data_IF_364337034361
#
_entry.id   IF_364337034361
#
_cell.length_a   1.000
_cell.length_b   1.000
_cell.length_c   1.000
_cell.angle_alpha   90.00
_cell.angle_beta   90.00
_cell.angle_gamma   90.00
#
_symmetry.space_group_name_H-M   'P 1'
#
loop_
_entity.id
_entity.type
_entity.pdbx_description
1 polymer ?
#
# COMPACT_ATOMS: atom_id res chain seq x y z
N UNK A 1 -11.17 12.88 -18.73
CA UNK A 1 -11.35 11.99 -18.24
C UNK A 1 -10.94 12.16 -16.71
N UNK A 2 -11.17 11.70 -15.49
CA UNK A 2 -10.27 11.90 -14.32
C UNK A 2 -10.55 10.40 -14.00
N UNK A 3 -9.24 10.47 -13.05
CA UNK A 3 -8.70 9.66 -12.79
C UNK A 3 -7.75 9.16 -11.84
N UNK A 4 -7.59 7.86 -10.76
CA UNK A 4 -6.36 7.36 -10.37
C UNK A 4 -5.26 6.84 -10.61
N UNK A 5 -3.97 7.09 -10.54
CA UNK A 5 -2.76 5.76 -10.86
C UNK A 5 -3.10 4.87 -10.42
N UNK A 6 -3.55 3.77 -10.47
CA UNK A 6 -3.71 2.52 -9.52
C UNK A 6 -2.11 1.61 -9.16
N UNK A 7 -1.30 1.58 -10.59
CA UNK A 7 -0.22 0.86 -10.86
C UNK A 7 0.62 1.48 -12.33
N UNK A 8 1.77 1.42 -11.87
CA UNK A 8 2.93 1.74 -13.06
C UNK A 8 4.00 0.70 -13.50
N UNK A 9 3.50 0.26 -14.70
CA UNK A 9 4.24 -1.45 -14.81
C UNK A 9 5.09 -0.46 -16.54
N UNK A 10 6.76 -0.35 -16.51
CA UNK A 10 7.29 -0.73 -18.00
C UNK A 10 6.77 0.35 -18.97
N UNK A 11 6.64 1.90 -18.20
CA UNK A 11 6.01 2.92 -19.01
C UNK A 11 4.48 3.30 -19.41
N UNK A 12 4.33 1.59 -18.43
CA UNK A 12 2.22 1.89 -19.05
C UNK A 12 1.43 2.26 -17.38
N UNK A 13 0.43 2.96 -17.45
CA UNK A 13 -0.15 3.67 -16.01
C UNK A 13 -1.50 3.24 -16.51
N UNK A 14 -1.75 2.31 -15.20
CA UNK A 14 -3.11 2.23 -15.02
C UNK A 14 -4.34 2.84 -14.10
N UNK A 15 -5.00 3.51 -14.67
CA UNK A 15 -5.81 4.51 -14.29
C UNK A 15 -7.30 3.92 -13.90
N UNK A 16 -7.93 3.70 -12.64
CA UNK A 16 -8.64 4.05 -12.34
C UNK A 16 -9.82 4.62 -12.30
N UNK A 17 -10.73 5.01 -12.71
CA UNK A 17 -11.51 5.97 -13.56
C UNK A 17 -12.94 5.55 -12.74
N UNK A 18 -13.61 6.52 -11.76
CA UNK A 18 -14.80 5.37 -10.93
C UNK A 18 -16.07 5.29 -11.50
N UNK A 19 -16.44 6.12 -13.12
CA UNK A 19 -17.32 5.55 -13.57
C UNK A 19 -17.32 4.55 -14.82
N UNK A 20 -16.34 3.99 -15.13
CA UNK A 20 -15.80 3.41 -16.54
C UNK A 20 -14.72 2.60 -16.42
N UNK A 21 -14.11 2.04 -15.24
CA UNK A 21 -13.13 1.54 -14.79
C UNK A 21 -11.80 1.06 -14.61
N UNK A 22 -10.95 0.57 -15.47
CA UNK A 22 -9.44 0.79 -15.18
C UNK A 22 -9.35 0.62 -16.41
N UNK A 23 -8.46 2.18 -16.53
CA UNK A 23 -7.57 2.23 -18.23
C UNK A 23 -6.11 2.13 -18.19
N UNK A 24 -5.64 1.27 -19.21
CA UNK A 24 -4.23 1.24 -19.42
C UNK A 24 -4.05 3.01 -20.44
N UNK A 25 -3.20 3.46 -20.11
CA UNK A 25 -2.55 4.79 -20.36
C UNK A 25 -0.87 4.79 -20.32
N UNK A 26 -0.73 5.67 -21.86
CA UNK A 26 0.41 6.33 -21.71
C UNK A 26 0.79 7.40 -21.18
N UNK A 27 1.98 7.74 -20.47
CA UNK A 27 2.20 9.45 -20.31
C UNK A 27 3.08 9.95 -21.71
N UNK A 28 2.41 10.83 -21.78
CA UNK A 28 2.77 11.71 -23.10
C UNK A 28 3.86 12.49 -22.81
N UNK A 29 4.90 12.26 -23.60
CA UNK A 29 6.05 13.38 -23.69
C UNK A 29 6.52 14.68 -23.22
N UNK A 30 5.45 15.20 -23.00
CA UNK A 30 5.05 16.39 -22.33
C UNK A 30 5.40 16.13 -21.16
N UNK A 31 5.47 14.77 -19.79
CA UNK A 31 6.20 14.78 -18.81
C UNK A 31 7.90 15.21 -18.29
N UNK A 32 7.93 14.82 -19.68
CA UNK A 32 9.45 14.30 -19.83
C UNK A 32 9.95 15.66 -19.67
N UNK A 33 9.58 16.73 -20.74
CA UNK A 33 10.01 18.15 -20.58
C UNK A 33 9.85 18.78 -19.57
N UNK A 34 8.71 18.86 -18.96
CA UNK A 34 8.39 18.86 -17.61
C UNK A 34 8.75 18.55 -16.46
N UNK A 35 10.15 17.39 -16.32
CA UNK A 35 10.81 16.56 -15.40
C UNK A 35 9.96 16.41 -14.44
N UNK A 36 8.06 15.77 -14.86
CA UNK A 36 7.38 15.51 -13.81
C UNK A 36 7.17 13.90 -13.91
N UNK A 37 7.47 12.84 -13.20
CA UNK A 37 6.98 11.33 -13.47
C UNK A 37 5.71 11.68 -12.50
N UNK A 38 4.99 10.65 -13.36
CA UNK A 38 3.67 10.24 -12.82
C UNK A 38 4.32 9.55 -12.11
N UNK A 39 3.04 9.34 -10.90
CA UNK A 39 3.57 8.25 -9.37
C UNK A 39 2.47 7.54 -9.24
N UNK A 40 2.14 6.51 -8.42
CA UNK A 40 1.15 5.41 -8.29
C UNK A 40 0.56 6.61 -6.92
N UNK A 41 -0.77 6.58 -7.10
CA UNK A 41 -1.68 7.68 -6.32
C UNK A 41 -1.72 8.85 -6.79
N UNK A 42 -1.17 9.32 -8.02
CA UNK A 42 -1.71 10.48 -8.86
C UNK A 42 -2.82 10.71 -9.18
N UNK A 43 -3.83 11.90 -8.99
CA UNK A 43 -4.63 11.92 -9.69
C UNK A 43 -4.56 12.60 -11.21
N UNK A 44 -5.17 11.89 -12.12
CA UNK A 44 -4.93 12.61 -13.58
C UNK A 44 -5.85 12.79 -14.12
N UNK A 45 -5.72 13.66 -15.44
CA UNK A 45 -6.68 13.60 -16.47
C UNK A 45 -6.04 12.80 -17.72
N UNK A 46 -7.09 12.10 -18.43
CA UNK A 46 -6.60 11.08 -19.45
C UNK A 46 -7.62 11.41 -20.49
N UNK A 47 -7.11 11.47 -22.11
CA UNK A 47 -7.63 11.11 -22.81
C UNK A 47 -7.55 9.82 -23.58
N UNK A 48 -8.94 9.37 -23.47
CA UNK A 48 -9.42 8.15 -23.80
C UNK A 48 -9.34 8.12 -25.92
N UNK A 49 -8.77 7.08 -25.91
CA UNK A 49 -8.09 6.76 -27.20
C UNK A 49 -8.97 5.55 -27.88
N UNK A 50 -9.12 4.53 -27.26
CA UNK A 50 -10.00 3.25 -27.11
C UNK A 50 -10.88 3.17 -25.80
N UNK A 51 -12.18 2.88 -26.26
CA UNK A 51 -13.04 3.05 -24.95
C UNK A 51 -13.12 1.52 -25.08
N UNK A 52 -13.48 0.72 -25.95
CA UNK A 52 -13.58 -0.68 -25.64
C UNK A 52 -12.67 -1.26 -25.34
N UNK A 53 -11.18 -1.02 -25.73
CA UNK A 53 -10.12 -1.73 -25.19
C UNK A 53 -9.89 -0.83 -23.70
N UNK A 54 -10.28 -0.19 -23.23
CA UNK A 54 -10.32 0.95 -22.22
C UNK A 54 -8.50 1.38 -22.24
N UNK A 55 -7.76 1.81 -23.41
CA UNK A 55 -7.16 2.61 -23.82
C UNK A 55 -7.30 4.09 -23.92
N UNK A 56 -5.72 4.48 -23.40
CA UNK A 56 -5.95 6.24 -22.97
C UNK A 56 -4.65 6.82 -23.20
N UNK A 57 -4.51 8.25 -22.80
CA UNK A 57 -3.06 8.77 -22.28
C UNK A 57 -3.37 9.44 -21.42
N UNK A 58 -2.28 9.45 -20.28
CA UNK A 58 -2.13 10.85 -19.57
C UNK A 58 -1.94 11.84 -20.28
N UNK A 59 -2.76 13.19 -19.99
CA UNK A 59 -2.51 14.29 -20.46
C UNK A 59 -1.95 15.49 -19.53
N UNK A 60 -2.22 14.80 -18.15
CA UNK A 60 -2.09 15.86 -17.10
C UNK A 60 -2.03 15.12 -15.95
N UNK A 61 -0.95 16.07 -14.69
CA UNK A 61 -1.53 15.46 -13.40
C UNK A 61 -1.88 16.28 -12.63
N UNK A 62 -3.12 16.33 -11.60
CA UNK A 62 -3.38 17.33 -10.85
C UNK A 62 -2.63 17.73 -9.71
N UNK A 63 -3.04 18.78 -9.00
CA UNK A 63 -1.88 18.62 -7.60
C UNK A 63 -1.72 17.80 -6.79
N UNK A 64 -0.63 17.57 -6.30
CA UNK A 64 -0.20 16.67 -5.34
C UNK A 64 -0.93 17.76 -3.69
N UNK A 65 -1.69 16.22 -3.02
CA UNK A 65 -1.26 16.70 -1.86
C UNK A 65 -0.09 16.64 -0.98
N UNK A 66 0.66 15.74 -1.41
CA UNK A 66 1.84 14.90 -0.68
C UNK A 66 2.48 14.32 -1.81
N UNK A 67 4.10 13.46 -1.81
CA UNK A 67 4.72 13.00 -2.80
C UNK A 67 5.71 12.37 -1.78
N UNK A 68 5.77 11.02 -1.64
CA UNK A 68 6.68 9.85 -1.40
C UNK A 68 7.88 9.57 -1.80
N UNK A 69 9.11 10.01 -1.42
CA UNK A 69 10.11 9.34 -2.22
C UNK A 69 10.14 7.61 -2.26
N UNK A 70 9.99 6.52 -1.12
CA UNK A 70 9.96 5.39 -0.23
C UNK A 70 8.79 4.61 0.18
N UNK A 71 8.09 4.29 -0.09
CA UNK A 71 7.88 3.83 -1.49
C UNK A 71 7.15 5.67 -2.67
N UNK A 72 7.94 5.33 -3.90
CA UNK A 72 7.59 6.75 -4.98
C UNK A 72 5.97 6.32 -5.07
N UNK A 73 5.14 7.25 -4.37
CA UNK A 73 3.82 7.38 -4.39
C UNK A 73 3.31 8.63 -4.09
N UNK A 74 2.12 9.23 -4.49
CA UNK A 74 1.13 10.44 -4.50
C UNK A 74 -0.21 10.20 -3.52
N UNK A 75 -0.24 11.18 -2.91
CA UNK A 75 -1.79 11.38 -2.62
C UNK A 75 -2.21 10.58 -1.56
N UNK A 76 -1.12 10.34 -0.96
CA UNK A 76 -1.38 9.42 0.48
C UNK A 76 -2.03 9.73 1.71
N UNK A 77 -2.97 8.78 2.66
CA UNK A 77 -3.52 9.56 3.55
C UNK A 77 -2.76 9.06 4.47
N UNK A 78 -2.53 7.96 4.85
CA UNK A 78 -1.80 7.35 5.84
C UNK A 78 -0.91 6.21 5.57
N UNK A 79 0.07 6.17 6.49
CA UNK A 79 1.40 4.87 6.39
C UNK A 79 0.80 3.96 7.30
N UNK A 80 0.96 2.37 6.73
CA UNK A 80 1.28 1.45 7.51
C UNK A 80 2.43 0.53 7.83
N UNK A 81 3.04 0.77 8.57
CA UNK A 81 4.42 0.40 8.75
C UNK A 81 4.18 -1.30 9.72
N UNK A 82 4.41 -2.12 8.32
CA UNK A 82 3.96 -3.79 8.86
C UNK A 82 5.36 -4.12 9.24
N UNK A 83 5.70 -4.75 10.46
CA UNK A 83 6.55 -5.53 11.41
C UNK A 83 6.52 -6.74 12.13
N UNK A 84 7.21 -7.85 11.90
CA UNK A 84 6.60 -9.52 12.57
C UNK A 84 7.11 -9.01 14.32
N UNK A 85 6.22 -9.43 15.09
CA UNK A 85 6.55 -9.65 16.71
C UNK A 85 7.57 -10.20 16.92
N UNK A 86 8.31 -11.45 16.06
CA UNK A 86 9.53 -12.06 16.45
C UNK A 86 9.97 -12.77 15.11
N UNK A 87 9.21 -12.95 14.50
CA UNK A 87 9.91 -13.31 13.11
C UNK A 87 9.62 -13.34 11.65
N UNK A 88 10.52 -12.25 11.07
CA UNK A 88 11.60 -12.37 11.53
C UNK A 88 11.79 -11.51 12.56
N UNK A 89 13.46 -11.07 13.70
CA UNK A 89 13.43 -10.43 14.76
C UNK A 89 13.30 -9.07 14.49
N UNK A 90 12.01 -8.37 15.01
CA UNK A 90 12.00 -6.88 14.62
C UNK A 90 13.21 -5.73 15.33
N UNK A 91 13.41 -4.98 13.40
CA UNK A 91 14.04 -4.04 13.84
C UNK A 91 13.92 -3.07 14.07
N UNK A 92 13.47 -2.30 15.87
CA UNK A 92 13.22 -1.13 16.26
C UNK A 92 13.53 -0.20 15.65
N UNK A 93 14.88 -0.17 15.41
CA UNK A 93 15.52 1.39 14.97
C UNK A 93 15.40 1.51 13.34
N UNK A 94 14.76 0.68 13.05
CA UNK A 94 14.08 0.41 11.39
C UNK A 94 12.71 1.21 11.26
N UNK A 95 11.98 0.63 12.52
CA UNK A 95 10.89 0.91 12.68
C UNK A 95 10.87 2.12 13.35
N UNK A 96 11.54 2.98 13.79
CA UNK A 96 11.40 4.20 15.02
C UNK A 96 11.73 5.16 13.54
N UNK A 97 12.67 4.93 12.50
CA UNK A 97 12.81 5.51 11.15
C UNK A 97 11.80 5.52 10.24
N UNK A 98 10.99 4.58 9.72
CA UNK A 98 9.93 4.66 9.43
C UNK A 98 9.06 5.98 9.91
N UNK A 99 8.75 5.79 11.19
CA UNK A 99 7.89 6.99 11.94
C UNK A 99 8.11 7.80 11.75
N UNK A 100 9.64 7.85 11.85
CA UNK A 100 10.13 9.69 12.08
C UNK A 100 10.09 9.90 10.48
N UNK A 101 10.03 9.43 9.43
CA UNK A 101 9.89 9.73 8.09
C UNK A 101 8.79 9.62 7.62
N UNK A 102 7.85 9.10 7.89
CA UNK A 102 6.47 9.76 8.03
C UNK A 102 5.67 11.00 8.81
N UNK A 103 6.46 10.81 9.96
CA UNK A 103 5.97 12.49 10.59
C UNK A 103 6.80 14.08 9.89
N UNK A 104 7.83 13.66 9.43
CA UNK A 104 8.30 14.46 8.52
C UNK A 104 8.18 14.89 7.19
N UNK A 105 6.82 13.84 6.73
CA UNK A 105 6.38 14.22 5.89
C UNK A 105 4.81 14.38 5.95
N UNK A 106 4.19 14.84 6.96
CA UNK A 106 2.87 15.02 7.92
C UNK A 106 1.98 13.71 6.88
N UNK A 107 2.26 12.37 7.60
CA UNK A 107 1.77 11.60 6.83
C UNK A 107 1.10 10.69 7.95
N UNK A 108 0.38 10.65 8.60
CA UNK A 108 0.15 9.65 9.80
C UNK A 108 -0.01 7.88 10.05
N UNK A 109 0.62 8.16 10.74
CA UNK A 109 1.03 6.41 10.56
C UNK A 109 0.74 5.31 11.32
N UNK A 110 0.35 4.16 10.87
CA UNK A 110 -0.06 2.88 12.16
C UNK A 110 0.83 2.11 11.67
N UNK A 111 1.23 1.22 13.21
CA UNK A 111 2.05 0.13 13.39
C UNK A 111 1.00 -0.83 13.39
N UNK A 112 1.47 -1.58 12.25
CA UNK A 112 0.94 -3.03 12.25
C UNK A 112 1.69 -4.08 13.17
N UNK A 113 1.95 -4.68 13.66
CA UNK A 113 2.65 -6.15 14.49
C UNK A 113 1.86 -7.20 14.00
N UNK A 114 2.46 -7.99 12.95
CA UNK A 114 1.77 -9.15 12.29
C UNK A 114 2.27 -10.74 12.98
N UNK A 115 2.00 -11.72 12.99
CA UNK A 115 2.00 -13.09 13.31
C UNK A 115 2.17 -12.74 14.86
N UNK A 116 0.92 -12.47 15.52
CA UNK A 116 1.01 -12.25 16.75
C UNK A 116 1.05 -13.29 17.53
N UNK A 117 0.59 -14.54 16.49
CA UNK A 117 0.88 -15.89 17.56
C UNK A 117 2.13 -16.11 17.85
N UNK A 118 2.86 -15.29 17.70
CA UNK A 118 4.06 -15.96 18.20
C UNK A 118 4.69 -15.23 19.41
N UNK A 119 4.15 -13.77 20.28
CA UNK A 119 3.95 -13.84 21.35
C UNK A 119 3.13 -13.88 22.21
N UNK A 120 3.48 -13.72 23.26
CA UNK A 120 2.59 -13.68 24.40
C UNK A 120 1.92 -11.76 25.23
N UNK A 121 1.15 -11.98 25.44
CA UNK A 121 0.34 -10.79 25.53
C UNK A 121 1.21 -9.67 26.75
N UNK A 122 2.08 -10.28 27.14
CA UNK A 122 2.92 -9.31 28.30
C UNK A 122 3.44 -8.51 26.95
N UNK A 123 4.26 -9.19 26.09
CA UNK A 123 5.29 -8.31 25.26
C UNK A 123 4.25 -7.54 24.09
N UNK A 124 3.28 -8.33 23.91
CA UNK A 124 2.32 -7.41 23.01
C UNK A 124 2.35 -5.69 23.64
N UNK A 125 1.44 -6.16 24.75
CA UNK A 125 1.47 -4.89 25.92
C UNK A 125 2.46 -3.91 25.85
N UNK A 126 3.63 -4.28 25.76
CA UNK A 126 5.15 -3.54 26.10
C UNK A 126 5.14 -3.23 24.63
N UNK A 127 5.34 -3.99 23.58
CA UNK A 127 4.74 -3.03 22.27
C UNK A 127 4.48 -1.78 22.02
N UNK A 128 3.05 -2.37 22.46
CA UNK A 128 1.83 -1.42 22.43
C UNK A 128 2.04 -0.26 23.04
N UNK A 129 2.45 0.17 24.42
CA UNK A 129 2.53 1.04 25.04
C UNK A 129 4.05 1.79 24.39
N UNK A 130 4.96 1.00 24.25
CA UNK A 130 6.07 2.13 23.14
C UNK A 130 5.91 2.68 22.28
N UNK A 131 4.81 2.31 21.62
CA UNK A 131 4.27 2.94 20.29
C UNK A 131 3.10 3.78 20.62
N UNK A 132 2.42 3.68 21.39
CA UNK A 132 1.29 4.52 21.52
C UNK A 132 1.48 6.01 21.86
N UNK A 133 2.70 5.67 23.06
CA UNK A 133 3.29 6.88 23.56
C UNK A 133 3.90 7.82 22.26
N UNK A 134 4.16 7.38 21.06
CA UNK A 134 4.58 8.31 20.01
C UNK A 134 3.49 8.65 18.97
N UNK A 135 2.31 8.32 19.60
CA UNK A 135 1.03 9.05 18.59
C UNK A 135 0.68 8.14 17.45
N UNK A 136 1.36 6.86 17.31
CA UNK A 136 1.31 5.76 16.33
C UNK A 136 -0.67 4.92 17.19
N UNK A 137 -1.20 4.86 16.45
CA UNK A 137 -2.07 3.37 16.51
C UNK A 137 -1.51 2.12 16.27
N UNK A 138 -1.44 1.34 17.32
CA UNK A 138 -0.71 -0.21 17.18
C UNK A 138 -1.80 -1.44 17.15
N UNK A 139 -1.68 -1.67 16.01
CA UNK A 139 -2.83 -2.68 15.75
C UNK A 139 -1.25 -4.50 15.35
N UNK A 140 -2.33 -5.48 16.38
CA UNK A 140 -1.59 -6.80 16.09
C UNK A 140 -2.35 -7.67 15.70
N UNK A 141 -2.25 -8.50 14.39
CA UNK A 141 -2.57 -9.34 13.67
C UNK A 141 -1.84 -10.19 13.42
N UNK A 142 -2.34 -11.88 12.72
CA UNK A 142 -2.13 -12.91 12.15
C UNK A 142 -2.71 -13.24 11.18
N UNK A 143 -2.17 -12.57 9.97
CA UNK A 143 -2.30 -12.67 8.59
C UNK A 143 -2.86 -14.22 8.33
N UNK A 144 -1.68 -15.44 8.90
CA UNK A 144 -1.67 -16.82 8.73
C UNK A 144 -3.01 -16.89 9.28
N UNK A 145 -3.82 -16.54 10.42
CA UNK A 145 -4.22 -17.21 11.22
C UNK A 145 -6.29 -16.35 11.12
N UNK A 146 -5.77 -15.41 9.85
CA UNK A 146 -6.87 -14.46 10.01
C UNK A 146 -7.38 -13.53 10.32
N UNK A 147 -5.97 -13.17 11.80
CA UNK A 147 -6.57 -12.97 13.07
C UNK A 147 -6.33 -11.05 13.23
N UNK A 148 -7.89 -10.43 13.59
CA UNK A 148 -7.50 -8.94 13.15
C UNK A 148 -7.63 -8.65 12.05
N UNK A 149 -7.84 -8.73 11.09
CA UNK A 149 -8.50 -8.31 9.50
C UNK A 149 -9.12 -7.23 9.52
N UNK A 150 -10.68 -7.66 10.02
CA UNK A 150 -11.14 -6.73 10.15
C UNK A 150 -10.95 -5.34 11.14
N UNK A 151 -10.12 -5.38 11.85
CA UNK A 151 -9.85 -3.83 12.16
C UNK A 151 -8.96 -3.44 11.38
N UNK A 152 -7.97 -3.92 10.36
CA UNK A 152 -7.10 -3.43 9.43
C UNK A 152 -8.40 -2.76 8.18
N UNK A 153 -8.89 -3.21 8.10
CA UNK A 153 -10.72 -3.08 6.93
C UNK A 153 -10.92 -1.93 7.18
N UNK A 154 -11.09 -1.65 8.99
CA UNK A 154 -11.61 -0.64 9.30
C UNK A 154 -11.19 0.91 9.05
N UNK A 155 -9.92 0.55 9.44
CA UNK A 155 -8.37 1.78 9.53
C UNK A 155 -7.85 2.08 8.07
N UNK A 156 -8.24 1.21 7.10
CA UNK A 156 -7.66 1.57 5.73
C UNK A 156 -8.95 1.88 4.89
N UNK A 157 -10.12 1.96 5.15
CA UNK A 157 -11.26 2.41 4.68
C UNK A 157 -11.65 3.59 4.25
N UNK A 158 -11.81 4.06 3.11
CA UNK A 158 -11.64 5.36 2.31
C UNK A 158 -10.41 6.33 2.34
N UNK A 159 -9.50 5.54 2.43
CA UNK A 159 -8.08 5.77 2.91
C UNK A 159 -7.11 5.44 1.69
N UNK A 160 -5.79 6.28 1.19
CA UNK A 160 -4.88 5.61 -0.16
C UNK A 160 -3.70 5.88 1.37
N UNK A 161 -3.78 4.06 1.11
CA UNK A 161 -2.70 3.70 2.01
C UNK A 161 -1.61 3.04 1.92
N UNK A 162 -0.48 3.81 2.07
CA UNK A 162 1.16 2.97 1.70
C UNK A 162 1.50 1.96 2.99
N UNK A 163 1.73 0.87 1.84
CA UNK A 163 2.54 -0.57 3.18
C UNK A 163 3.97 0.03 3.08
N UNK A 164 4.78 -0.14 4.31
CA UNK A 164 6.03 -0.44 4.17
C UNK A 164 6.57 -1.25 5.43
N UNK A 165 7.61 -1.58 5.52
CA UNK A 165 7.73 -2.77 6.18
C UNK A 165 9.09 -3.99 5.61
N UNK A 166 9.67 -4.33 6.58
CA UNK A 166 11.31 -5.06 5.88
C UNK A 166 10.71 -6.94 5.25
N UNK A 167 11.23 -6.98 4.77
CA UNK A 167 10.94 -8.47 3.73
C UNK A 167 10.56 -9.61 5.00
N UNK A 168 9.18 -10.46 4.48
CA UNK A 168 9.17 -11.82 5.60
C UNK A 168 8.34 -11.41 6.65
N UNK A 169 8.15 -9.82 7.09
CA UNK A 169 6.59 -9.68 7.94
C UNK A 169 5.61 -9.87 7.19
N UNK A 170 5.07 -10.52 6.39
CA UNK A 170 3.99 -10.87 5.67
C UNK A 170 3.06 -9.94 5.13
N UNK A 171 3.51 -8.54 4.39
CA UNK A 171 3.27 -7.80 3.65
C UNK A 171 1.98 -8.28 2.57
N UNK A 172 3.08 -9.17 1.38
CA UNK A 172 2.63 -9.88 0.45
C UNK A 172 1.32 -10.43 0.83
N UNK A 173 1.21 -11.10 2.10
CA UNK A 173 0.13 -12.26 2.98
C UNK A 173 -0.91 -11.85 2.88
N UNK A 174 -0.88 -10.19 4.47
CA UNK A 174 -2.14 -9.22 4.45
C UNK A 174 -2.53 -8.71 2.55
N UNK A 175 -1.91 -8.18 2.01
CA UNK A 175 -2.11 -7.75 0.62
C UNK A 175 -2.82 -8.91 0.38
N UNK A 176 -3.08 -10.16 -0.12
CA UNK A 176 -3.98 -11.20 -0.50
C UNK A 176 -4.89 -11.45 0.49
N UNK A 177 -4.90 -11.46 1.52
CA UNK A 177 -6.32 -11.31 2.50
C UNK A 177 -7.25 -9.96 2.42
N UNK A 178 -6.59 -8.67 1.89
CA UNK A 178 -7.28 -7.89 1.77
C UNK A 178 -7.80 -7.49 0.25
N UNK A 179 -7.83 -8.42 -0.74
CA UNK A 179 -7.63 -7.85 -2.25
C UNK A 179 -8.24 -9.59 -2.88
N UNK A 180 -9.42 -10.37 -1.77
CA UNK A 180 -9.45 -11.57 -2.31
C UNK A 180 -9.97 -12.00 -4.14
N UNK A 181 -10.36 -10.69 -4.62
CA UNK A 181 -10.62 -11.41 -6.14
C UNK A 181 -9.69 -11.17 -7.25
N UNK A 182 -8.20 -10.31 -6.96
CA UNK A 182 -7.33 -10.29 -7.77
C UNK A 182 -6.48 -11.58 -8.24
N UNK A 183 -7.38 -12.45 -7.97
CA UNK A 183 -6.57 -13.56 -8.59
C UNK A 183 -7.03 -13.88 -9.82
N UNK A 184 -8.13 -13.58 -10.31
CA UNK A 184 -8.81 -13.01 -11.53
C UNK A 184 -8.22 -12.65 -12.85
N UNK A 185 -7.20 -11.80 -12.00
CA UNK A 185 -6.05 -10.45 -12.44
C UNK A 185 -4.38 -10.71 -12.95
N UNK A 186 -4.46 -11.81 -12.77
CA UNK A 186 -3.03 -12.57 -12.66
C UNK A 186 -2.26 -11.32 -11.60
N UNK A 187 -2.53 -10.86 -10.47
CA UNK A 187 -1.99 -9.71 -9.87
C UNK A 187 -1.51 -9.82 -8.65
N UNK A 188 -2.17 -10.86 -8.17
CA UNK A 188 -1.57 -11.70 -6.57
C UNK A 188 -0.62 -11.81 -6.36
N UNK A 189 0.05 -11.01 -5.53
CA UNK A 189 1.65 -10.94 -4.56
C UNK A 189 1.73 -12.66 -4.16
N UNK A 190 2.89 -12.88 -5.13
CA UNK A 190 3.55 -14.27 -5.09
C UNK A 190 3.73 -14.25 -3.37
N UNK A 191 3.30 -14.89 -2.38
CA UNK A 191 3.47 -15.09 -0.87
C UNK A 191 5.01 -16.03 -1.58
N UNK A 192 5.93 -16.27 -0.77
CA UNK A 192 7.15 -16.85 -0.74
C UNK A 192 7.30 -17.22 0.53
N UNK A 193 7.89 -18.82 0.71
CA UNK A 193 8.41 -19.28 1.70
C UNK A 193 9.53 -18.69 2.51
N UNK A 194 8.95 -18.24 4.00
CA UNK A 194 10.20 -17.55 5.10
C UNK A 194 11.24 -18.37 4.70
N UNK A 195 12.53 -17.91 4.96
CA UNK A 195 13.79 -18.72 4.73
C UNK A 195 14.18 -19.06 6.19
N UNK A 196 15.09 -19.61 6.56
CA UNK A 196 15.58 -20.20 7.92
C UNK A 196 16.11 -18.91 8.83
N UNK A 197 16.59 -18.05 7.59
CA UNK A 197 17.04 -16.35 8.25
C UNK A 197 15.56 -15.45 8.55
N UNK A 198 14.24 -15.84 8.64
CA UNK A 198 12.95 -14.79 8.43
C UNK A 198 12.58 -13.91 7.43
N UNK A 199 13.99 -13.80 6.39
CA UNK A 199 13.51 -13.79 4.65
C UNK A 199 12.36 -14.09 3.82
N UNK A 200 11.50 -14.21 3.63
CA UNK A 200 10.45 -14.44 2.46
C UNK A 200 11.73 -13.57 1.20
N UNK A 201 10.77 -14.51 -0.05
CA UNK A 201 11.13 -13.70 -1.68
C UNK A 201 10.65 -12.25 -1.62
N UNK A 202 11.81 -11.54 -2.22
CA UNK A 202 11.71 -10.16 -2.55
C UNK A 202 10.53 -9.90 -3.21
N UNK A 203 9.23 -9.69 -3.02
CA UNK A 203 8.40 -9.35 -4.12
C UNK A 203 8.02 -7.35 -3.67
N UNK A 204 9.11 -6.96 -3.82
CA UNK A 204 8.80 -5.60 -3.91
C UNK A 204 8.13 -4.98 -4.90
N UNK A 205 7.24 -4.78 -4.84
CA UNK A 205 6.09 -3.72 -5.87
C UNK A 205 5.60 -3.25 -5.09
N UNK A 206 5.62 -1.64 -5.10
CA UNK A 206 4.55 -0.99 -4.21
C UNK A 206 3.50 -1.09 -4.55
N UNK A 207 2.40 -1.31 -3.85
CA UNK A 207 0.73 -1.50 -4.30
C UNK A 207 0.42 -0.49 -3.27
N UNK A 208 -0.54 0.50 -3.75
CA UNK A 208 -1.03 1.73 -3.55
C UNK A 208 -2.02 1.15 -3.47
N UNK A 209 -2.93 1.03 -2.24
CA UNK A 209 -3.88 1.12 -1.98
C UNK A 209 -5.36 2.06 -1.44
N UNK A 210 -6.26 2.04 -2.87
CA UNK A 210 -6.93 2.89 -3.03
C UNK A 210 -8.19 2.61 -2.56
N UNK A 211 -9.19 2.99 -1.90
CA UNK A 211 -10.61 2.91 -2.05
C UNK A 211 -10.80 1.17 -1.16
N UNK A 212 -11.26 1.16 -0.26
CA UNK A 212 -12.06 0.42 0.50
C UNK A 212 -12.92 0.77 0.15
N UNK A 213 -14.35 0.31 -0.68
CA UNK A 213 -16.04 0.89 -0.24
C UNK A 213 -16.52 -0.13 0.34
N UNK A 214 -16.85 -0.06 1.76
CA UNK A 214 -17.89 -0.51 2.57
C UNK A 214 -19.24 -0.58 1.36
N UNK A 215 -19.32 -2.12 1.51
CA UNK A 215 -21.13 -2.79 0.56
C UNK A 215 -20.96 -2.38 -0.82
N UNK A 216 -19.49 -2.91 -1.47
CA UNK A 216 -20.05 -3.71 -2.99
C UNK A 216 -18.61 -4.00 -3.18
N UNK A 217 -19.01 -5.56 -3.32
CA UNK A 217 -17.44 -6.35 -3.23
C UNK A 217 -16.74 -5.99 -5.01
N UNK A 218 -15.41 -5.28 -4.37
CA UNK A 218 -15.04 -4.42 -5.49
C UNK A 218 -13.62 -3.91 -5.22
N UNK A 219 -13.15 -4.22 -3.90
CA UNK A 219 -11.81 -3.82 -3.43
C UNK A 219 -11.05 -3.03 -4.12
N UNK A 220 -11.06 -1.77 -4.54
CA UNK A 220 -10.16 -0.75 -4.86
C UNK A 220 -8.99 -0.58 -3.68
N UNK A 221 -7.89 -1.51 -3.98
CA UNK A 221 -6.65 -0.80 -3.15
C UNK A 221 -5.49 -0.23 -3.73
#
# INVERSE_FOLDING_TARGET
>A
MQGKIIKGIAGFYYIHVETSGIYECKAKGIFRNRHIKPLVGDNVEIEVIDKDNFKGNVVDILPRKNELIRPASANIDQAMVIFAVKTPEPNFNLLDKFILMMNYQDVPTVVCFNKEELADDEYKNELKKKYEGCGCECIFISAKNNIGIDRIMEVLKGKTTVLAGPSGVGKSTLTNLLIPDMEEQGEVSQTGEVSRIGRGRHTTRPVSYTHLRAHETGAYL
#
